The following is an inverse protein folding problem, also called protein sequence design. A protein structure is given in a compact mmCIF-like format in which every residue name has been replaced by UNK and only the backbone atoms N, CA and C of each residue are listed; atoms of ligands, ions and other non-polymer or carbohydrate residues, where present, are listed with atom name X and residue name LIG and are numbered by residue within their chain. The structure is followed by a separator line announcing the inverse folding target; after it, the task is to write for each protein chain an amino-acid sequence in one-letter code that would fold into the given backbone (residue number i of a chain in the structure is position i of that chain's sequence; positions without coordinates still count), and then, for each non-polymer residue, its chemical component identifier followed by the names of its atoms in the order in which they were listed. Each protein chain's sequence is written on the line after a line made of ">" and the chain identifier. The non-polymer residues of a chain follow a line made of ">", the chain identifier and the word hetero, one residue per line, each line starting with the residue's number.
data_IF_904356347639
#
_entry.id   IF_904356347639
#
_cell.length_a   1.000
_cell.length_b   1.000
_cell.length_c   1.000
_cell.angle_alpha   90.00
_cell.angle_beta   90.00
_cell.angle_gamma   90.00
#
_symmetry.space_group_name_H-M   'P 1'
#
loop_
_entity.id
_entity.type
_entity.pdbx_description
1 polymer ?
#
# COMPACT_ATOMS: atom_id res chain seq x y z
N UNK A 1 -10.76 -10.89 -25.74
CA UNK A 1 -10.88 -12.20 -24.72
C UNK A 1 -9.59 -11.43 -24.15
N UNK A 2 -8.77 -10.87 -24.47
CA UNK A 2 -7.57 -10.45 -23.68
C UNK A 2 -7.71 -9.22 -22.97
N UNK A 3 -9.24 -8.46 -22.88
CA UNK A 3 -9.20 -7.42 -21.93
C UNK A 3 -9.77 -7.84 -20.74
N UNK A 4 -10.73 -9.17 -20.69
CA UNK A 4 -11.12 -9.90 -19.50
C UNK A 4 -9.71 -10.26 -18.56
N UNK A 5 -9.21 -10.74 -19.49
CA UNK A 5 -7.62 -11.55 -18.45
C UNK A 5 -6.77 -10.28 -18.22
N UNK A 6 -6.56 -9.34 -18.64
CA UNK A 6 -6.32 -8.18 -17.80
C UNK A 6 -6.93 -7.27 -16.60
N UNK A 7 -8.14 -7.45 -16.70
CA UNK A 7 -8.93 -6.96 -15.71
C UNK A 7 -9.00 -8.15 -14.49
N UNK A 8 -9.22 -9.47 -14.51
CA UNK A 8 -8.92 -10.40 -13.69
C UNK A 8 -7.80 -10.44 -13.01
N UNK A 9 -6.43 -10.38 -13.87
CA UNK A 9 -5.21 -10.65 -13.55
C UNK A 9 -4.81 -9.01 -12.59
N UNK A 10 -5.47 -8.07 -12.85
CA UNK A 10 -4.55 -6.99 -12.06
C UNK A 10 -5.80 -5.96 -11.30
N UNK A 11 -7.23 -6.48 -11.45
CA UNK A 11 -8.39 -5.56 -10.60
C UNK A 11 -8.12 -6.39 -9.13
N UNK A 12 -7.44 -7.19 -8.97
CA UNK A 12 -7.54 -8.43 -7.83
C UNK A 12 -6.33 -7.51 -7.14
N UNK A 13 -5.51 -7.38 -7.59
CA UNK A 13 -4.35 -6.53 -6.44
C UNK A 13 -4.63 -4.81 -6.60
N UNK A 14 -4.90 -4.93 -7.68
CA UNK A 14 -5.22 -3.23 -7.35
C UNK A 14 -6.92 -2.68 -6.67
N UNK A 15 -7.77 -3.36 -6.54
CA UNK A 15 -8.46 -3.35 -6.37
C UNK A 15 -8.44 -3.55 -4.63
N UNK A 16 -7.59 -4.20 -3.76
CA UNK A 16 -6.98 -4.58 -2.47
C UNK A 16 -6.32 -3.47 -2.12
N UNK A 17 -5.20 -2.96 -2.88
CA UNK A 17 -4.34 -1.94 -2.55
C UNK A 17 -5.79 -0.67 -2.09
N UNK A 18 -6.64 -0.32 -3.36
CA UNK A 18 -7.46 0.71 -2.76
C UNK A 18 -8.09 0.83 -1.86
N UNK A 19 -8.55 -0.48 -1.69
CA UNK A 19 -9.76 -0.35 -0.70
C UNK A 19 -8.88 -0.82 0.91
N UNK A 20 -7.55 -1.39 0.76
CA UNK A 20 -6.66 -1.60 2.21
C UNK A 20 -6.21 0.17 2.40
N UNK A 21 -6.30 0.59 1.55
CA UNK A 21 -5.88 1.98 1.43
C UNK A 21 -6.91 3.15 2.07
N UNK A 22 -8.01 2.80 2.03
CA UNK A 22 -9.38 3.78 1.56
C UNK A 22 -10.04 3.35 3.54
N UNK A 23 -9.83 2.15 3.95
CA UNK A 23 -10.03 1.47 5.18
C UNK A 23 -8.96 1.98 6.44
N UNK A 24 -7.72 2.45 5.91
CA UNK A 24 -6.69 2.72 6.55
C UNK A 24 -6.67 4.28 6.84
N UNK A 25 -7.15 4.78 5.77
CA UNK A 25 -7.77 6.49 6.03
C UNK A 25 -8.97 6.90 6.86
N UNK A 26 -9.89 5.66 6.84
CA UNK A 26 -10.91 5.40 8.24
C UNK A 26 -10.56 5.43 9.45
N UNK A 27 -9.67 4.56 9.32
CA UNK A 27 -9.17 4.02 10.49
C UNK A 27 -8.57 5.13 11.37
N UNK A 28 -7.45 5.84 10.35
CA UNK A 28 -6.50 6.97 11.03
C UNK A 28 -7.79 8.10 11.77
N UNK A 29 -8.71 8.42 10.80
CA UNK A 29 -9.38 9.45 11.53
C UNK A 29 -10.12 9.28 12.48
N UNK A 30 -10.79 7.83 12.39
CA UNK A 30 -11.54 7.36 13.41
C UNK A 30 -10.92 7.25 14.70
N UNK A 31 -9.78 6.82 14.84
CA UNK A 31 -9.26 6.20 16.03
C UNK A 31 -7.91 7.36 16.13
N UNK A 32 -7.92 8.82 15.59
CA UNK A 32 -6.55 9.24 16.03
C UNK A 32 -6.34 9.63 16.69
N UNK A 33 -7.37 10.22 18.33
CA UNK A 33 -7.46 9.79 19.36
C UNK A 33 -6.96 8.86 20.61
N UNK A 34 -7.20 7.97 19.78
CA UNK A 34 -6.75 6.32 20.65
C UNK A 34 -5.24 6.48 20.88
N UNK A 35 -5.27 5.17 22.16
CA UNK A 35 -4.17 4.67 22.42
C UNK A 35 -3.06 4.37 21.33
N UNK A 36 -1.86 5.49 21.75
CA UNK A 36 -0.55 5.33 20.70
C UNK A 36 -0.44 3.85 19.89
N UNK A 37 -0.24 3.10 20.82
CA UNK A 37 0.24 1.98 20.95
C UNK A 37 -0.78 0.96 19.98
N UNK A 38 -1.75 0.90 19.29
CA UNK A 38 -2.82 0.36 18.64
C UNK A 38 -2.79 0.94 17.03
N UNK A 39 -2.43 2.54 17.34
CA UNK A 39 -2.24 3.25 16.06
C UNK A 39 -1.12 2.95 14.99
N UNK A 40 -0.15 2.46 16.09
CA UNK A 40 0.89 1.96 15.48
C UNK A 40 0.93 0.69 15.11
N UNK A 41 0.76 -0.27 15.52
CA UNK A 41 0.42 -1.83 15.17
C UNK A 41 -0.19 -1.80 14.06
N UNK A 42 -1.51 -1.42 14.09
CA UNK A 42 -2.27 -1.23 12.16
C UNK A 42 -1.20 -0.32 11.66
N UNK A 43 -1.01 1.02 11.55
CA UNK A 43 -0.04 1.51 10.95
C UNK A 43 1.34 0.24 10.25
N UNK A 44 1.68 -0.19 11.07
CA UNK A 44 3.19 -1.07 10.63
C UNK A 44 2.73 -2.02 10.26
N UNK A 45 1.34 -3.07 10.39
CA UNK A 45 0.69 -4.10 9.47
C UNK A 45 0.10 -3.44 8.28
N UNK A 46 -0.47 -2.31 8.30
CA UNK A 46 -1.09 -1.66 6.91
C UNK A 46 0.61 -1.38 6.16
N UNK A 47 1.59 -1.45 6.53
CA UNK A 47 2.81 -0.72 6.03
C UNK A 47 2.78 -2.34 5.22
N UNK A 48 3.41 -3.41 6.10
CA UNK A 48 3.91 -4.61 5.86
C UNK A 48 3.06 -5.26 4.26
N UNK A 49 1.00 -4.94 4.53
CA UNK A 49 0.40 -5.62 3.95
C UNK A 49 0.59 -4.63 2.48
N UNK A 50 0.51 -3.55 2.31
CA UNK A 50 0.88 -2.59 1.10
C UNK A 50 1.99 -2.99 0.67
N UNK A 51 3.42 -3.33 1.34
CA UNK A 51 3.95 -3.63 0.17
C UNK A 51 4.21 -4.94 -0.33
N UNK A 52 3.86 -5.97 0.43
CA UNK A 52 3.68 -7.07 0.07
C UNK A 52 2.31 -6.75 -1.38
N UNK A 53 1.60 -6.42 -1.40
CA UNK A 53 0.60 -6.19 -1.97
C UNK A 53 1.02 -5.63 -3.53
N UNK A 54 1.67 -4.36 -3.12
CA UNK A 54 2.42 -3.74 -4.16
C UNK A 54 3.32 -4.32 -4.85
N UNK A 55 4.08 -5.42 -4.19
CA UNK A 55 5.18 -6.17 -4.39
C UNK A 55 4.57 -6.97 -5.98
N UNK A 56 3.64 -7.45 -5.21
CA UNK A 56 2.67 -8.92 -6.15
C UNK A 56 2.01 -7.81 -7.21
N UNK A 57 1.46 -6.61 -7.42
CA UNK A 57 1.05 -5.67 -8.45
C UNK A 57 2.36 -5.55 -9.38
N UNK A 58 2.93 -4.80 -8.94
CA UNK A 58 4.26 -4.48 -9.73
C UNK A 58 4.90 -5.96 -10.43
N UNK A 59 5.26 -7.08 -10.09
CA UNK A 59 5.56 -8.20 -10.38
C UNK A 59 4.99 -8.59 -11.56
N UNK A 60 3.40 -8.84 -11.51
CA UNK A 60 2.59 -8.77 -12.34
C UNK A 60 2.52 -8.11 -13.69
N UNK A 61 2.62 -7.03 -13.54
CA UNK A 61 2.89 -6.03 -14.73
C UNK A 61 4.13 -6.09 -15.61
N UNK A 62 3.51 -6.11 -16.88
CA UNK A 62 3.75 -6.48 -18.34
C UNK A 62 5.04 -5.59 -18.40
N UNK A 63 4.92 -4.47 -18.09
CA UNK A 63 5.85 -3.14 -18.18
C UNK A 63 7.10 -3.42 -18.21
N UNK A 64 8.24 -3.58 -18.78
CA UNK A 64 9.32 -4.02 -18.62
C UNK A 64 10.58 -3.25 -17.63
N UNK A 65 9.98 -2.09 -18.17
CA UNK A 65 10.49 -0.52 -17.05
C UNK A 65 10.25 -1.14 -15.73
N UNK A 66 9.16 -1.60 -14.93
CA UNK A 66 8.66 -2.32 -14.01
C UNK A 66 9.80 -3.09 -13.29
N UNK A 67 9.17 -4.28 -14.43
CA UNK A 67 10.13 -5.54 -14.30
C UNK A 67 11.26 -5.45 -13.63
N UNK A 68 11.92 -4.59 -14.29
CA UNK A 68 13.72 -4.17 -13.94
C UNK A 68 13.77 -3.74 -12.70
N UNK A 69 12.24 -3.23 -12.05
CA UNK A 69 12.98 -2.53 -10.73
C UNK A 69 12.72 -3.61 -9.79
N UNK A 70 11.10 -4.67 -10.13
CA UNK A 70 11.02 -6.15 -8.87
C UNK A 70 12.38 -6.64 -8.78
N UNK A 71 13.16 -6.57 -9.99
CA UNK A 71 14.24 -7.33 -9.87
C UNK A 71 15.57 -7.37 -8.59
N UNK A 72 15.22 -5.47 -8.65
CA UNK A 72 16.82 -4.98 -7.48
C UNK A 72 16.45 -4.83 -5.96
N UNK A 73 17.90 -5.15 -5.52
CA UNK A 73 17.46 -4.31 -3.99
C UNK A 73 16.17 -3.94 -3.27
N UNK A 74 16.36 -2.66 -4.22
CA UNK A 74 16.03 -1.22 -4.21
C UNK A 74 14.03 -1.49 -4.17
N UNK A 75 13.96 -2.20 -4.85
CA UNK A 75 12.23 -2.30 -5.06
C UNK A 75 11.84 -2.66 -3.52
N UNK A 76 12.44 -2.96 -2.59
CA UNK A 76 12.06 -4.07 -1.40
C UNK A 76 11.49 -2.61 -0.14
N UNK A 77 13.06 -1.73 -0.83
CA UNK A 77 12.71 -0.79 0.23
C UNK A 77 11.52 0.78 -0.36
N UNK A 78 11.84 0.59 -1.71
CA UNK A 78 10.72 0.99 -2.45
C UNK A 78 8.90 0.62 -1.86
N UNK A 79 9.19 -0.81 -2.05
CA UNK A 79 7.64 -1.26 -1.44
C UNK A 79 7.35 -0.89 0.15
N UNK A 80 8.40 -0.78 1.00
CA UNK A 80 8.01 0.07 2.47
C UNK A 80 8.12 1.08 2.86
N UNK A 81 8.92 2.25 2.26
CA UNK A 81 8.89 3.20 2.25
C UNK A 81 7.69 3.94 1.17
N UNK A 82 6.92 3.93 0.61
CA UNK A 82 5.95 4.43 0.03
C UNK A 82 4.79 4.26 1.20
N UNK A 83 4.67 3.06 1.76
CA UNK A 83 3.47 3.00 2.54
C UNK A 83 3.94 3.88 3.86
N UNK A 84 5.05 3.66 4.03
CA UNK A 84 5.54 4.47 5.53
C UNK A 84 5.20 6.16 5.07
N UNK A 85 5.55 6.57 3.95
CA UNK A 85 5.08 7.93 3.62
C UNK A 85 3.88 8.23 3.64
N UNK A 86 2.87 7.51 3.35
CA UNK A 86 1.63 7.28 3.45
C UNK A 86 1.38 6.93 4.78
N UNK A 87 1.88 6.83 5.53
CA UNK A 87 1.25 6.76 6.95
C UNK A 87 2.01 7.79 7.73
N UNK A 88 2.89 8.68 7.85
CA UNK A 88 3.54 9.58 8.22
C UNK A 88 2.46 10.85 7.55
N UNK A 89 2.01 11.05 6.13
CA UNK A 89 1.46 12.11 5.80
C UNK A 89 -0.11 11.75 6.07
N UNK A 90 -0.34 10.71 6.06
CA UNK A 90 -1.69 10.75 7.00
C UNK A 90 -1.87 11.07 8.52
N UNK A 91 -0.53 10.64 9.13
CA UNK A 91 -0.83 10.97 10.89
C UNK A 91 -0.96 12.47 10.75
N UNK A 92 0.28 13.16 9.95
CA UNK A 92 0.03 14.26 10.11
C UNK A 92 -0.81 15.50 9.41
N UNK A 93 -1.80 14.97 8.47
CA UNK A 93 -2.88 15.44 8.06
C UNK A 93 -3.83 14.98 9.28
N UNK A 94 -3.89 14.19 10.07
CA UNK A 94 -4.97 13.70 10.98
C UNK A 94 -4.66 14.40 12.53
N UNK A 95 -3.59 14.80 12.70
CA UNK A 95 -2.98 15.53 13.66
C UNK A 95 -3.38 17.07 13.46
N UNK A 96 -3.94 17.91 12.57
CA UNK A 96 -3.94 18.67 12.21
C UNK A 96 -3.02 20.07 12.36
N UNK A 97 -1.66 19.56 12.51
CA UNK A 97 -0.65 19.85 12.06
C UNK A 97 -0.13 20.24 10.60
#
# INVERSE_FOLDING_TARGET
>A
MLGKYYIDKYMGSGVILAVSFFLYIVFSFAYYDSSSTIFLFVSAFFILFQAEHLYNFIGRNEQVSLKNVVGTFWHRFVACVVPAIIVATTWWLASGL
#
